data_IF_103673640157
#
_entry.id   IF_103673640157
#
_cell.length_a   1.000
_cell.length_b   1.000
_cell.length_c   1.000
_cell.angle_alpha   90.00
_cell.angle_beta   90.00
_cell.angle_gamma   90.00
#
_symmetry.space_group_name_H-M   'P 1'
#
loop_
_entity.id
_entity.type
_entity.pdbx_description
1 polymer ?
#
# COMPACT_ATOMS: atom_id res chain seq x y z
N UNK A 1 -49.69 26.17 -18.13
CA UNK A 1 -48.34 25.97 -18.35
C UNK A 1 -47.60 24.91 -17.60
N UNK A 2 -47.25 23.73 -17.76
CA UNK A 2 -46.75 22.48 -16.57
C UNK A 2 -45.44 22.55 -16.67
N UNK A 3 -44.72 23.27 -15.71
CA UNK A 3 -43.72 23.26 -15.58
C UNK A 3 -43.04 21.89 -14.88
N UNK A 4 -42.54 21.29 -16.14
CA UNK A 4 -41.58 19.83 -15.37
C UNK A 4 -40.34 19.90 -15.06
N UNK A 5 -40.07 20.23 -13.93
CA UNK A 5 -39.54 20.35 -12.54
C UNK A 5 -38.44 19.28 -12.88
N UNK A 6 -37.15 18.26 -13.65
CA UNK A 6 -36.55 17.63 -14.04
C UNK A 6 -35.30 18.09 -12.83
N UNK A 7 -35.46 17.16 -12.25
CA UNK A 7 -34.85 16.64 -10.55
C UNK A 7 -33.53 16.22 -11.09
N UNK A 8 -32.91 16.50 -11.68
CA UNK A 8 -31.02 16.41 -12.05
C UNK A 8 -30.78 15.31 -10.83
N UNK A 9 -31.08 14.35 -10.39
CA UNK A 9 -30.32 13.54 -8.89
C UNK A 9 -28.55 13.69 -9.65
N UNK A 10 -27.46 14.72 -9.35
CA UNK A 10 -26.68 14.74 -8.96
C UNK A 10 -26.12 13.31 -8.06
N UNK A 11 -26.45 12.36 -8.09
CA UNK A 11 -25.84 11.02 -7.67
C UNK A 11 -23.91 11.69 -7.21
N UNK A 12 -23.90 11.61 -6.30
CA UNK A 12 -22.10 11.66 -5.61
C UNK A 12 -21.95 10.57 -7.23
N UNK A 13 -21.31 10.67 -7.96
CA UNK A 13 -19.98 9.57 -8.50
C UNK A 13 -19.09 9.72 -7.43
N UNK A 14 -19.28 8.64 -6.42
CA UNK A 14 -18.13 8.59 -5.58
C UNK A 14 -17.20 7.29 -6.85
N UNK A 15 -16.06 8.64 -7.12
CA UNK A 15 -14.84 8.39 -8.54
C UNK A 15 -14.28 7.04 -7.49
N UNK A 16 -13.94 6.25 -7.45
CA UNK A 16 -12.97 5.37 -6.92
C UNK A 16 -11.64 6.01 -7.09
N UNK A 17 -10.88 6.57 -6.08
CA UNK A 17 -9.58 6.46 -6.51
C UNK A 17 -8.60 5.50 -6.98
N UNK A 18 -8.65 5.11 -7.77
CA UNK A 18 -7.60 3.95 -8.42
C UNK A 18 -6.51 3.52 -7.88
N UNK A 19 -5.34 5.07 -6.65
CA UNK A 19 -4.26 4.98 -6.06
C UNK A 19 -5.14 5.11 -4.70
N UNK A 20 -4.85 4.12 -3.88
CA UNK A 20 -4.67 4.26 -2.54
C UNK A 20 -3.14 4.40 -2.12
N UNK A 21 -3.37 5.02 -0.87
CA UNK A 21 -1.86 5.69 -0.33
C UNK A 21 -2.01 4.99 1.37
N UNK A 22 -0.65 4.10 1.53
CA UNK A 22 -0.37 3.52 2.61
C UNK A 22 0.49 4.06 3.63
N UNK A 23 0.40 4.28 4.94
CA UNK A 23 1.10 4.56 5.80
C UNK A 23 1.52 3.23 6.66
N UNK A 24 2.68 2.93 6.75
CA UNK A 24 2.78 1.72 7.47
C UNK A 24 3.77 1.97 8.48
N UNK A 25 3.38 1.65 9.79
CA UNK A 25 4.05 2.11 10.84
C UNK A 25 4.55 1.01 12.00
N UNK A 26 6.00 0.96 12.74
CA UNK A 26 5.70 0.20 13.52
C UNK A 26 6.20 0.68 15.27
N UNK A 27 5.66 0.19 16.36
CA UNK A 27 6.10 1.04 17.89
C UNK A 27 7.50 0.23 18.37
N UNK A 28 7.53 -0.36 17.63
CA UNK A 28 9.02 -1.44 18.11
C UNK A 28 10.48 -0.99 16.95
N UNK A 29 11.75 -0.91 17.26
CA UNK A 29 12.60 -0.82 16.64
C UNK A 29 12.72 -2.21 15.63
N UNK A 30 12.68 -1.86 14.66
CA UNK A 30 12.66 -2.78 13.31
C UNK A 30 13.83 -3.61 13.91
N UNK A 31 14.33 -4.83 13.23
CA UNK A 31 15.54 -5.81 13.84
C UNK A 31 16.66 -5.13 12.55
N UNK A 32 16.06 -4.88 11.17
CA UNK A 32 16.93 -4.69 10.22
C UNK A 32 16.87 -3.43 10.29
N UNK A 33 18.28 -2.23 10.72
CA UNK A 33 18.02 -0.93 11.34
C UNK A 33 18.51 -0.19 10.11
N UNK A 34 18.29 -0.53 8.88
CA UNK A 34 18.32 0.25 7.70
C UNK A 34 16.56 0.16 7.51
N UNK A 35 15.55 -0.25 8.20
CA UNK A 35 14.30 -0.01 7.95
C UNK A 35 13.93 1.12 8.74
N UNK A 36 13.25 2.09 8.10
CA UNK A 36 12.53 3.02 8.76
C UNK A 36 11.07 2.68 9.33
N UNK A 37 10.90 3.16 10.90
CA UNK A 37 9.93 2.26 11.77
C UNK A 37 8.74 3.04 10.66
N UNK A 38 8.18 4.26 10.30
CA UNK A 38 7.37 4.64 9.58
C UNK A 38 7.89 5.02 8.28
N UNK A 39 7.04 4.24 6.74
CA UNK A 39 7.23 4.51 5.46
C UNK A 39 5.73 4.93 5.10
N UNK A 40 5.81 5.34 3.35
CA UNK A 40 4.22 5.46 2.88
C UNK A 40 4.04 4.82 1.62
N UNK A 41 4.08 4.43 0.71
CA UNK A 41 3.71 3.92 -0.30
C UNK A 41 2.39 4.67 -1.31
N UNK A 42 2.00 4.41 -2.71
CA UNK A 42 1.00 4.57 -3.33
C UNK A 42 0.83 3.41 -4.11
N UNK A 43 -0.40 2.48 -4.31
CA UNK A 43 -0.56 1.28 -4.77
C UNK A 43 -1.79 1.45 -5.75
N UNK A 44 -1.63 1.43 -6.75
CA UNK A 44 -2.04 1.18 -7.71
C UNK A 44 -3.01 -0.27 -8.01
N UNK A 45 -4.19 -0.58 -7.59
CA UNK A 45 -4.64 -2.07 -8.17
C UNK A 45 -4.94 -2.76 -9.72
N UNK A 46 -5.04 -0.52 -10.17
CA UNK A 46 -5.28 -1.31 -11.77
C UNK A 46 -4.62 -1.57 -12.73
N UNK A 47 -3.31 -0.84 -12.46
CA UNK A 47 -2.12 -0.89 -13.45
C UNK A 47 -1.38 -1.80 -12.72
N UNK A 48 -1.34 -2.16 -11.18
CA UNK A 48 -0.42 -3.71 -10.60
C UNK A 48 0.50 -2.36 -10.80
N UNK A 49 0.43 -1.41 -9.78
CA UNK A 49 2.15 -0.61 -9.77
C UNK A 49 2.06 -0.18 -7.52
N UNK A 50 2.95 -0.49 -7.32
CA UNK A 50 3.11 0.26 -6.56
C UNK A 50 4.50 1.55 -6.56
N UNK A 51 4.25 2.56 -5.75
CA UNK A 51 5.31 3.67 -5.88
C UNK A 51 5.87 3.98 -4.01
N UNK A 52 6.92 4.51 -4.14
CA UNK A 52 7.91 4.46 -3.08
C UNK A 52 7.56 5.83 -2.85
N UNK A 53 6.81 6.42 -1.66
CA UNK A 53 7.11 7.66 -1.39
C UNK A 53 7.91 8.02 -0.34
N UNK A 54 8.18 7.08 0.52
CA UNK A 54 8.84 7.21 1.75
C UNK A 54 9.41 5.91 2.43
N UNK A 55 10.63 5.91 2.69
CA UNK A 55 11.03 4.35 3.48
C UNK A 55 11.67 3.47 2.76
N UNK A 56 11.35 2.11 2.81
CA UNK A 56 11.99 1.18 1.75
C UNK A 56 11.61 0.87 0.72
N UNK A 57 12.73 1.29 -0.52
CA UNK A 57 12.75 1.02 -1.86
C UNK A 57 12.56 -0.44 -1.91
N UNK A 58 11.86 -0.78 -3.18
CA UNK A 58 11.86 -2.22 -3.72
C UNK A 58 12.52 -2.17 -5.30
N UNK A 59 12.86 -2.66 -5.72
CA UNK A 59 13.75 -2.91 -7.30
C UNK A 59 13.73 -4.19 -8.36
N UNK A 60 12.96 -5.22 -8.27
CA UNK A 60 13.55 -6.43 -8.93
C UNK A 60 12.19 -6.84 -9.12
N UNK A 61 11.15 -7.19 -8.38
CA UNK A 61 9.65 -8.00 -8.18
C UNK A 61 8.15 -7.06 -7.46
N UNK A 62 7.34 -6.88 -8.44
CA UNK A 62 6.31 -6.97 -7.54
C UNK A 62 5.10 -8.00 -8.02
N UNK A 63 4.75 -8.65 -7.28
CA UNK A 63 3.54 -10.03 -7.58
C UNK A 63 1.93 -9.34 -6.80
N UNK A 64 1.35 -9.30 -7.53
CA UNK A 64 0.19 -8.95 -6.78
C UNK A 64 -0.89 -10.29 -7.22
N UNK A 65 -1.57 -10.59 -6.37
CA UNK A 65 -2.66 -10.98 -6.04
C UNK A 65 -3.69 -10.84 -4.97
N UNK A 66 -4.81 -11.59 -4.99
CA UNK A 66 -6.24 -11.16 -4.54
C UNK A 66 -5.72 -10.67 -2.95
N UNK A 67 -5.01 -11.56 -2.44
CA UNK A 67 -5.00 -10.68 -0.41
C UNK A 67 -3.63 -10.14 -0.32
N UNK A 68 -2.74 -10.12 -1.25
CA UNK A 68 -1.42 -9.82 -0.91
C UNK A 68 -0.39 -9.23 -2.05
N UNK A 69 0.84 -8.18 -1.84
CA UNK A 69 1.41 -7.42 -2.31
C UNK A 69 2.79 -8.17 -2.10
N UNK A 70 3.40 -8.72 -2.88
CA UNK A 70 4.83 -8.95 -2.89
C UNK A 70 6.12 -7.90 -3.17
N UNK A 71 6.96 -7.79 -2.71
CA UNK A 71 7.83 -6.76 -3.36
C UNK A 71 9.34 -7.33 -2.73
N UNK A 72 10.60 -7.46 -3.97
CA UNK A 72 11.62 -8.07 -3.68
C UNK A 72 12.34 -6.80 -3.75
N UNK A 73 13.46 -6.59 -3.08
CA UNK A 73 14.83 -5.43 -3.07
C UNK A 73 16.50 -6.51 -2.96
N UNK A 74 16.47 -6.35 -4.36
CA UNK A 74 17.76 -7.18 -4.34
C UNK A 74 19.14 -6.40 -3.62
N UNK A 75 19.11 -5.14 -3.90
CA UNK A 75 20.11 -4.19 -3.13
C UNK A 75 20.55 -4.90 -1.58
N UNK A 76 19.62 -5.22 -1.12
CA UNK A 76 19.36 -5.48 0.62
C UNK A 76 19.02 -7.12 1.07
N UNK A 77 18.55 -7.85 -0.27
CA UNK A 77 18.50 -9.00 0.05
C UNK A 77 17.20 -8.91 1.01
N UNK A 78 16.54 -8.64 0.96
CA UNK A 78 14.92 -8.90 1.35
C UNK A 78 13.76 -8.71 0.58
N UNK A 79 12.71 -9.49 1.36
CA UNK A 79 11.41 -9.23 0.46
C UNK A 79 10.44 -8.99 1.28
N UNK A 80 9.61 -8.19 1.08
CA UNK A 80 8.52 -7.56 1.71
C UNK A 80 7.06 -8.05 1.28
N UNK A 81 5.98 -8.13 1.99
CA UNK A 81 4.67 -8.29 1.48
C UNK A 81 3.44 -7.33 1.98
N UNK A 82 2.52 -6.91 1.82
CA UNK A 82 1.27 -6.87 2.13
C UNK A 82 0.33 -7.51 2.25
N UNK A 83 -0.45 -7.35 3.21
CA UNK A 83 -1.40 -7.84 2.96
C UNK A 83 -2.28 -7.56 2.77
N UNK A 84 -3.54 -7.46 1.73
CA UNK A 84 -4.63 -6.49 1.85
C UNK A 84 -5.63 -6.15 2.45
N UNK A 85 -6.07 -7.53 2.80
CA UNK A 85 -7.07 -7.99 4.01
C UNK A 85 -6.81 -7.56 5.80
N UNK A 86 -5.84 -7.57 5.84
CA UNK A 86 -5.01 -7.59 7.37
C UNK A 86 -4.51 -5.61 7.86
N UNK A 87 -4.69 -5.41 6.50
CA UNK A 87 -3.56 -4.11 6.52
C UNK A 87 -2.21 -3.94 7.12
N UNK A 88 -1.24 -4.91 7.00
CA UNK A 88 -0.33 -5.54 7.81
C UNK A 88 0.67 -5.36 6.48
N UNK A 89 1.97 -5.11 6.81
CA UNK A 89 2.85 -5.31 6.21
C UNK A 89 4.51 -5.91 6.57
N UNK A 90 5.19 -6.79 6.27
CA UNK A 90 5.64 -7.30 6.85
C UNK A 90 6.86 -7.00 5.73
N UNK A 91 8.68 -7.61 6.30
CA UNK A 91 9.51 -7.13 5.89
C UNK A 91 10.33 -8.57 6.48
N UNK A 92 11.12 -9.15 5.41
CA UNK A 92 11.60 -10.06 6.12
C UNK A 92 13.20 -10.62 5.01
N UNK A 93 14.02 -11.21 5.55
CA UNK A 93 15.18 -11.59 5.25
C UNK A 93 14.91 -13.37 5.46
N UNK A 94 16.48 -13.67 5.85
CA UNK A 94 17.27 -14.77 6.13
C UNK A 94 17.16 -14.90 8.09
N UNK A 95 17.43 -13.88 8.39
CA UNK A 95 17.78 -13.23 10.21
C UNK A 95 16.26 -12.66 10.65
N UNK A 96 15.21 -11.95 10.44
CA UNK A 96 14.86 -11.52 10.58
C UNK A 96 13.19 -11.08 10.07
N UNK A 97 12.08 -11.30 11.24
CA UNK A 97 10.97 -10.28 10.04
C UNK A 97 10.25 -9.19 10.97
N UNK A 98 10.65 -8.40 10.43
CA UNK A 98 9.95 -7.54 10.74
C UNK A 98 8.02 -6.98 10.64
N UNK A 99 7.76 -6.39 11.42
CA UNK A 99 6.25 -6.17 10.82
C UNK A 99 4.97 -5.02 11.34
N UNK A 100 5.00 -4.56 10.60
CA UNK A 100 4.05 -2.91 10.28
C UNK A 100 2.45 -2.84 10.47
N UNK A 101 2.07 -1.75 11.01
CA UNK A 101 0.65 -1.76 10.88
C UNK A 101 0.43 -0.64 10.09
N UNK A 102 -0.38 -1.27 8.60
CA UNK A 102 -0.92 -0.21 7.82
C UNK A 102 -2.35 0.65 7.92
N UNK A 103 -2.41 1.57 7.67
CA UNK A 103 -3.59 2.44 7.73
C UNK A 103 -3.47 3.30 6.03
N UNK A 104 -5.00 2.72 5.42
CA UNK A 104 -5.11 3.07 4.22
C UNK A 104 -5.50 4.64 4.30
N UNK A 105 -5.08 5.61 3.36
CA UNK A 105 -5.93 6.73 2.99
C UNK A 105 -5.65 7.26 1.84
N UNK A 106 -7.21 7.79 0.87
CA UNK A 106 -7.48 7.88 -0.03
C UNK A 106 -7.37 9.42 -0.31
#
# INVERSE_FOLDING_TARGET
MKFFFIFLICLPFHLFSKDMKIICETSREPFNHNLNKRFSKIINFENKTVENLSGQPFDNLIIFNNYEIVMHNKVYDYTSSFNIGSNKWLVYDKNFIDSFKCTKRR
#
